data_IF_555835214740
#
_entry.id   IF_555835214740
#
_cell.length_a   1.000
_cell.length_b   1.000
_cell.length_c   1.000
_cell.angle_alpha   90.00
_cell.angle_beta   90.00
_cell.angle_gamma   90.00
#
_symmetry.space_group_name_H-M   'P 1'
#
loop_
_entity.id
_entity.type
_entity.pdbx_description
1 polymer ?
#
# COMPACT_ATOMS: atom_id res chain seq x y z
N UNK A 1 -19.44 -2.02 -27.42
CA UNK A 1 -20.02 -0.81 -26.25
C UNK A 1 -19.43 -0.47 -25.54
N UNK A 2 -17.85 0.50 -24.78
CA UNK A 2 -17.30 0.57 -23.79
C UNK A 2 -17.83 0.63 -22.65
N UNK A 3 -17.84 0.16 -21.88
CA UNK A 3 -18.24 0.58 -20.43
C UNK A 3 -17.59 1.53 -20.10
N UNK A 4 -18.22 2.63 -19.62
CA UNK A 4 -17.69 3.92 -19.06
C UNK A 4 -17.10 3.28 -17.77
N UNK A 5 -15.33 4.01 -18.30
CA UNK A 5 -14.44 3.64 -17.22
C UNK A 5 -14.67 4.08 -15.99
N UNK A 6 -15.36 3.49 -14.82
CA UNK A 6 -16.30 3.94 -14.12
C UNK A 6 -15.08 5.02 -12.97
N UNK A 7 -15.32 5.56 -12.03
CA UNK A 7 -14.48 5.77 -11.48
C UNK A 7 -13.49 4.63 -10.75
N UNK A 8 -12.25 4.94 -10.87
CA UNK A 8 -11.33 3.83 -10.64
C UNK A 8 -11.52 3.99 -8.61
N UNK A 9 -12.10 3.12 -8.67
CA UNK A 9 -12.04 2.93 -7.34
C UNK A 9 -10.74 3.10 -6.50
N UNK A 10 -10.79 4.30 -5.44
CA UNK A 10 -9.49 4.36 -4.70
C UNK A 10 -8.96 3.55 -4.36
N UNK A 11 -7.54 3.23 -5.13
CA UNK A 11 -6.70 2.05 -4.64
C UNK A 11 -6.20 1.68 -3.34
N UNK A 12 -6.42 3.01 -2.21
CA UNK A 12 -5.85 2.80 -0.51
C UNK A 12 -7.34 1.76 -0.16
N UNK A 13 -8.50 2.02 -0.78
CA UNK A 13 -9.98 1.18 0.24
C UNK A 13 -9.70 -0.34 -0.43
N UNK A 14 -9.29 -0.77 -1.80
CA UNK A 14 -9.13 -2.26 -1.71
C UNK A 14 -7.29 -2.71 -1.23
N UNK A 15 -6.38 -2.03 -0.89
CA UNK A 15 -5.40 -2.48 0.62
C UNK A 15 -5.70 -2.38 1.68
N UNK A 16 -6.50 -1.32 2.07
CA UNK A 16 -7.28 -1.39 3.72
C UNK A 16 -8.05 -3.10 3.52
N UNK A 17 -8.46 -3.50 2.72
CA UNK A 17 -9.59 -4.77 2.84
C UNK A 17 -8.56 -5.92 2.13
N UNK A 18 -7.42 -5.59 2.00
CA UNK A 18 -6.55 -6.63 1.75
C UNK A 18 -5.29 -6.64 3.16
N UNK A 19 -5.73 -5.78 3.84
CA UNK A 19 -4.39 -5.97 4.86
C UNK A 19 -5.44 -6.68 5.95
N UNK A 20 -6.69 -6.24 6.39
CA UNK A 20 -7.73 -7.01 6.94
C UNK A 20 -7.98 -8.37 7.01
N UNK A 21 -8.25 -8.28 5.29
CA UNK A 21 -7.87 -9.54 4.70
C UNK A 21 -6.95 -10.93 5.81
N UNK A 22 -5.67 -10.18 5.03
CA UNK A 22 -4.25 -10.92 5.85
C UNK A 22 -4.20 -10.94 7.10
N UNK A 23 -4.79 -9.98 8.06
CA UNK A 23 -4.56 -10.03 9.43
C UNK A 23 -6.24 -11.24 9.66
N UNK A 24 -6.88 -11.26 9.52
CA UNK A 24 -7.98 -12.22 9.64
C UNK A 24 -7.33 -14.21 9.94
N UNK A 25 -6.16 -14.09 9.40
CA UNK A 25 -5.78 -15.65 9.80
C UNK A 25 -4.49 -15.54 10.21
N UNK A 26 -4.43 -14.51 10.63
CA UNK A 26 -2.75 -14.01 11.41
C UNK A 26 -3.11 -14.17 12.95
N UNK A 27 -2.21 -13.95 14.12
CA UNK A 27 -2.20 -14.09 15.49
C UNK A 27 -2.95 -12.01 15.67
N UNK A 28 -2.85 -11.66 15.21
CA UNK A 28 -2.91 -9.90 15.55
C UNK A 28 -4.55 -9.98 15.60
N UNK A 29 -5.27 -10.28 15.98
CA UNK A 29 -7.10 -11.03 16.17
C UNK A 29 -7.18 -8.97 16.49
N UNK A 30 -6.73 -8.53 17.85
CA UNK A 30 -7.18 -7.15 18.01
C UNK A 30 -7.37 -6.40 17.25
N UNK A 31 -5.88 -6.27 16.61
CA UNK A 31 -5.47 -5.28 15.69
C UNK A 31 -6.83 -5.64 14.59
N UNK A 32 -6.99 -6.14 14.01
CA UNK A 32 -7.92 -6.56 12.94
C UNK A 32 -9.32 -6.37 13.13
N UNK A 33 -9.74 -6.49 14.74
CA UNK A 33 -11.29 -5.98 15.15
C UNK A 33 -11.66 -4.03 15.26
N UNK A 34 -10.01 -3.53 15.99
CA UNK A 34 -9.79 -2.26 15.86
C UNK A 34 -9.94 -1.66 14.14
N UNK A 35 -9.27 -2.20 13.54
CA UNK A 35 -8.95 -2.04 12.02
C UNK A 35 -10.67 -2.23 11.43
N UNK A 36 -10.95 -2.96 11.47
CA UNK A 36 -12.65 -3.34 10.66
C UNK A 36 -13.47 -2.06 11.26
N UNK A 37 -13.41 -2.11 12.88
CA UNK A 37 -14.46 -0.54 13.24
C UNK A 37 -14.02 0.50 12.62
N UNK A 38 -12.45 0.80 12.59
CA UNK A 38 -12.06 2.13 12.06
C UNK A 38 -12.26 2.05 10.08
N UNK A 39 -12.16 1.04 9.88
CA UNK A 39 -12.80 0.93 8.11
C UNK A 39 -14.31 1.38 7.99
N UNK A 40 -14.85 1.04 9.14
CA UNK A 40 -16.57 1.24 9.16
C UNK A 40 -17.03 2.45 9.65
N UNK A 41 -16.18 3.09 10.23
CA UNK A 41 -16.82 4.46 10.57
C UNK A 41 -15.95 5.29 10.20
N UNK A 42 -14.71 5.24 9.13
CA UNK A 42 -14.24 6.38 8.25
C UNK A 42 -14.86 5.75 7.08
N UNK A 43 -15.82 4.75 6.87
CA UNK A 43 -15.89 4.68 5.49
C UNK A 43 -14.88 4.13 4.32
N UNK A 44 -13.86 3.79 4.72
CA UNK A 44 -12.90 3.56 3.91
C UNK A 44 -12.86 2.04 3.18
N UNK A 45 -14.13 1.28 3.11
CA UNK A 45 -14.14 0.06 2.52
C UNK A 45 -14.51 0.75 1.47
N UNK A 46 -14.29 -0.23 -0.04
CA UNK A 46 -14.96 -0.13 -1.19
C UNK A 46 -16.06 -0.20 -1.44
N UNK A 47 -16.74 0.78 -1.69
CA UNK A 47 -18.45 1.16 -1.99
C UNK A 47 -18.59 0.11 -3.16
N UNK A 48 -20.30 -0.11 -3.30
CA UNK A 48 -20.88 -0.50 -4.19
C UNK A 48 -21.58 0.34 -5.46
N UNK A 49 -21.05 -0.11 -6.90
CA UNK A 49 -22.19 1.09 -7.91
C UNK A 49 -23.39 -0.22 -8.10
N UNK A 50 -24.67 0.98 -8.09
CA UNK A 50 -25.85 0.07 -8.40
C UNK A 50 -26.04 0.66 -10.24
N UNK A 51 -26.73 0.05 -10.73
CA UNK A 51 -26.91 0.19 -12.35
C UNK A 51 -27.38 1.62 -12.39
N UNK A 52 -27.80 2.53 -11.72
CA UNK A 52 -27.79 3.85 -12.10
C UNK A 52 -26.62 4.78 -11.57
N UNK A 53 -25.67 3.93 -10.67
CA UNK A 53 -24.26 4.76 -10.34
C UNK A 53 -24.23 5.21 -9.20
N UNK A 54 -25.09 5.06 -8.43
CA UNK A 54 -24.59 5.83 -6.98
C UNK A 54 -23.98 4.57 -5.87
N UNK A 55 -23.38 5.02 -5.31
CA UNK A 55 -22.65 4.09 -4.40
C UNK A 55 -23.62 4.00 -2.97
N UNK A 56 -23.66 2.56 -2.67
CA UNK A 56 -23.65 2.01 -1.89
C UNK A 56 -22.70 1.73 0.03
N UNK A 57 -22.80 2.05 0.92
CA UNK A 57 -22.28 1.39 1.77
C UNK A 57 -22.62 -0.03 2.21
N UNK A 58 -21.17 -0.58 2.62
CA UNK A 58 -20.91 -2.23 2.78
C UNK A 58 -20.79 -1.94 4.25
N UNK A 59 -20.95 -3.52 4.61
CA UNK A 59 -19.83 -3.80 6.29
C UNK A 59 -18.75 -4.69 5.38
N UNK A 60 -17.85 -5.06 6.03
CA UNK A 60 -16.69 -5.64 6.07
C UNK A 60 -16.96 -6.96 6.18
N UNK A 61 -17.83 -7.61 6.60
CA UNK A 61 -18.59 -9.13 6.30
C UNK A 61 -19.33 -9.48 5.07
N UNK A 62 -20.39 -8.51 4.57
CA UNK A 62 -20.32 -8.53 3.48
C UNK A 62 -19.73 -8.17 1.95
N UNK A 63 -18.47 -7.79 2.58
CA UNK A 63 -17.20 -7.61 1.23
C UNK A 63 -16.54 -8.91 1.33
N UNK A 64 -16.25 -9.39 2.57
CA UNK A 64 -15.50 -10.96 2.50
C UNK A 64 -16.80 -11.59 1.48
N UNK A 65 -17.64 -11.94 1.87
CA UNK A 65 -18.97 -12.84 1.23
C UNK A 65 -19.43 -12.66 -0.40
N UNK A 66 -18.88 -11.00 -0.40
CA UNK A 66 -19.19 -11.02 -2.33
C UNK A 66 -17.64 -10.96 -2.94
N UNK A 67 -16.42 -11.11 -1.99
CA UNK A 67 -15.28 -11.73 -2.62
C UNK A 67 -14.39 -12.96 -1.85
N UNK A 68 -15.01 -13.59 -2.28
CA UNK A 68 -14.92 -15.44 -1.74
C UNK A 68 -13.59 -15.39 -2.45
N UNK A 69 -13.39 -15.21 -3.74
CA UNK A 69 -11.94 -15.47 -4.38
C UNK A 69 -10.70 -15.00 -4.32
N UNK A 70 -10.85 -13.74 -3.30
CA UNK A 70 -9.82 -12.62 -2.39
C UNK A 70 -9.59 -13.69 -1.37
N UNK A 71 -8.49 -14.93 -1.31
CA UNK A 71 -7.88 -15.77 -0.17
C UNK A 71 -7.36 -14.88 0.91
N UNK A 72 -7.07 -14.94 2.19
CA UNK A 72 -6.32 -14.56 3.42
C UNK A 72 -4.86 -13.98 3.14
N UNK A 73 -4.25 -15.12 2.05
CA UNK A 73 -2.85 -15.02 1.99
C UNK A 73 -2.79 -14.11 0.40
N UNK A 74 -3.87 -13.58 -0.31
CA UNK A 74 -3.66 -13.12 -1.48
C UNK A 74 -2.69 -11.75 -1.75
N UNK A 75 -2.63 -10.81 -0.58
CA UNK A 75 -1.67 -9.26 -0.28
C UNK A 75 -0.38 -10.15 -0.71
N UNK A 76 -0.24 -11.71 -0.02
CA UNK A 76 1.57 -11.69 -0.07
C UNK A 76 1.74 -12.75 -1.12
N UNK A 77 1.19 -13.23 -1.97
CA UNK A 77 1.04 -13.50 -3.07
C UNK A 77 1.16 -12.74 -3.96
N UNK A 78 0.62 -12.00 -4.07
CA UNK A 78 0.84 -10.46 -4.82
C UNK A 78 2.42 -10.06 -4.64
N UNK A 79 2.82 -10.09 -3.21
CA UNK A 79 4.09 -9.52 -3.06
C UNK A 79 5.05 -10.36 -3.60
N UNK A 80 4.50 -11.51 -3.64
CA UNK A 80 5.73 -12.93 -4.02
C UNK A 80 6.30 -12.81 -5.80
N UNK A 81 4.59 -12.31 -6.46
CA UNK A 81 5.24 -12.29 -7.65
C UNK A 81 5.29 -11.17 -8.43
N UNK A 82 5.60 -9.77 -7.56
CA UNK A 82 6.15 -8.65 -8.13
C UNK A 82 7.50 -8.99 -8.12
N UNK A 83 8.27 -9.78 -7.55
CA UNK A 83 9.74 -9.83 -7.08
C UNK A 83 10.35 -9.75 -8.69
N UNK A 84 9.89 -11.63 -9.07
CA UNK A 84 9.96 -11.81 -10.22
C UNK A 84 10.23 -11.40 -11.33
N UNK A 85 9.03 -10.91 -11.26
CA UNK A 85 7.92 -9.49 -12.49
C UNK A 85 9.40 -8.52 -12.77
N UNK A 86 9.57 -7.55 -11.64
CA UNK A 86 10.97 -6.46 -11.37
C UNK A 86 12.12 -7.23 -11.31
N UNK A 87 12.73 -8.50 -11.77
CA UNK A 87 13.98 -8.55 -11.88
C UNK A 87 14.19 -9.03 -13.06
N UNK A 88 12.84 -9.12 -14.04
CA UNK A 88 13.36 -9.16 -15.42
C UNK A 88 13.49 -8.16 -16.20
N UNK A 89 12.84 -6.87 -15.29
CA UNK A 89 12.82 -5.12 -16.17
C UNK A 89 14.35 -4.59 -15.57
N UNK A 90 14.33 -4.74 -14.16
CA UNK A 90 15.55 -4.24 -13.46
C UNK A 90 16.10 -5.12 -12.33
N UNK A 91 17.13 -5.76 -13.14
CA UNK A 91 18.29 -6.57 -12.15
C UNK A 91 18.16 -6.15 -10.99
N UNK A 92 18.59 -7.05 -9.86
CA UNK A 92 18.71 -7.17 -8.18
C UNK A 92 20.64 -6.65 -8.77
N UNK A 93 20.99 -5.94 -7.78
CA UNK A 93 22.44 -6.07 -7.05
C UNK A 93 23.31 -7.19 -7.07
N UNK A 94 22.35 -8.19 -6.73
CA UNK A 94 22.87 -9.54 -5.88
C UNK A 94 21.68 -10.30 -6.20
N UNK A 95 21.39 -11.84 -7.21
CA UNK A 95 20.78 -12.56 -7.24
C UNK A 95 20.44 -13.52 -6.56
N UNK A 96 19.24 -13.85 -5.67
CA UNK A 96 19.22 -14.57 -4.69
C UNK A 96 18.53 -14.21 -3.52
N UNK A 97 18.53 -12.68 -3.24
CA UNK A 97 17.46 -12.28 -1.87
C UNK A 97 16.63 -11.21 -2.28
N UNK A 98 15.36 -12.02 -2.53
CA UNK A 98 14.21 -11.14 -2.49
C UNK A 98 13.36 -11.02 -1.35
N UNK A 99 14.09 -9.47 -0.65
CA UNK A 99 13.37 -8.70 0.57
C UNK A 99 12.27 -7.75 0.14
N UNK A 100 10.92 -8.01 1.49
CA UNK A 100 10.07 -6.99 0.76
C UNK A 100 10.21 -5.79 1.59
N UNK A 101 11.28 -5.67 2.23
CA UNK A 101 11.87 -4.91 3.43
C UNK A 101 13.48 -4.32 2.86
N UNK A 102 13.60 -4.68 1.75
CA UNK A 102 14.93 -4.50 0.97
C UNK A 102 14.85 -3.08 0.45
N UNK A 103 16.42 -2.29 0.76
CA UNK A 103 16.45 -0.68 0.04
C UNK A 103 17.45 -0.72 -1.16
N UNK A 104 16.88 0.52 -1.55
CA UNK A 104 17.58 0.61 -2.81
C UNK A 104 17.75 -0.12 -3.99
N UNK A 105 18.70 -0.82 -4.58
CA UNK A 105 18.33 -2.01 -5.67
C UNK A 105 17.86 -3.39 -5.50
N UNK A 106 18.00 -3.64 -3.72
CA UNK A 106 16.57 -4.59 -3.22
C UNK A 106 15.16 -4.50 -3.11
N UNK A 107 15.12 -2.96 -3.27
CA UNK A 107 13.54 -2.87 -2.75
C UNK A 107 12.93 -3.41 -3.92
N UNK A 108 11.55 -3.93 -3.72
CA UNK A 108 10.57 -4.22 -5.02
C UNK A 108 10.01 -2.79 -5.40
N UNK A 109 10.13 -1.57 -5.24
CA UNK A 109 10.03 -0.33 -5.28
C UNK A 109 11.38 0.57 -5.91
N UNK A 110 12.08 -0.34 -6.60
CA UNK A 110 13.47 0.42 -7.55
C UNK A 110 12.92 0.63 -8.87
N UNK A 111 13.77 1.70 -9.62
CA UNK A 111 12.99 2.02 -10.78
C UNK A 111 14.67 2.20 -11.47
N UNK A 112 14.70 2.27 -12.72
CA UNK A 112 15.80 2.10 -13.69
C UNK A 112 16.78 3.28 -13.81
N UNK A 113 16.02 4.14 -13.41
CA UNK A 113 16.66 5.59 -13.10
C UNK A 113 17.14 5.06 -11.62
N UNK A 114 18.29 4.72 -11.24
CA UNK A 114 18.82 4.48 -9.83
C UNK A 114 19.28 5.42 -9.12
N UNK A 115 18.43 6.48 -9.16
CA UNK A 115 18.07 7.53 -7.79
C UNK A 115 17.84 6.51 -6.83
N UNK A 116 18.24 5.89 -5.71
CA UNK A 116 18.35 5.56 -4.19
C UNK A 116 16.79 6.97 -4.03
N UNK A 117 16.20 6.17 -3.09
CA UNK A 117 15.36 6.96 -1.79
C UNK A 117 16.72 7.83 -1.42
N UNK A 118 16.96 9.05 -1.88
CA UNK A 118 17.33 10.03 -1.27
C UNK A 118 16.61 10.45 -0.17
N UNK A 119 17.32 10.14 0.75
CA UNK A 119 17.64 10.66 1.87
C UNK A 119 17.58 12.60 1.56
N UNK A 120 16.32 12.88 1.22
CA UNK A 120 15.46 14.17 1.01
C UNK A 120 14.37 14.60 1.34
N UNK A 121 13.58 13.59 2.42
CA UNK A 121 13.11 13.96 3.42
C UNK A 121 13.52 13.95 4.50
N UNK A 122 14.84 13.87 4.97
CA UNK A 122 15.46 14.41 6.51
C UNK A 122 15.90 16.08 6.35
N UNK A 123 15.66 16.55 4.80
CA UNK A 123 15.51 17.88 4.74
C UNK A 123 14.66 18.91 5.23
N UNK A 124 13.92 18.35 5.86
CA UNK A 124 12.22 19.23 5.97
C UNK A 124 12.14 19.27 7.38
N UNK A 125 12.76 18.75 8.26
CA UNK A 125 12.83 18.61 10.08
C UNK A 125 13.78 19.46 10.94
N UNK A 126 14.24 19.72 10.01
CA UNK A 126 16.12 20.38 10.81
C UNK A 126 16.08 21.82 10.47
N UNK A 127 15.19 22.78 9.56
CA UNK A 127 14.82 23.71 9.67
C UNK A 127 14.02 24.93 10.24
N UNK A 128 12.82 24.45 11.55
CA UNK A 128 13.03 24.99 12.31
C UNK A 128 13.30 25.15 13.76
N UNK A 129 14.75 24.43 13.83
CA UNK A 129 14.80 24.33 15.30
C UNK A 129 16.00 24.76 15.69
N UNK A 130 16.82 24.92 14.96
CA UNK A 130 17.89 25.73 15.51
C UNK A 130 18.65 26.80 13.82
N UNK A 131 17.97 27.98 14.30
CA UNK A 131 18.08 29.44 13.98
C UNK A 131 19.41 29.92 14.99
N UNK A 132 20.85 29.49 14.72
CA UNK A 132 21.83 30.63 15.20
C UNK A 132 22.56 31.31 13.97
N UNK A 133 22.25 32.11 14.00
CA UNK A 133 23.45 33.60 13.61
C UNK A 133 24.55 33.02 14.11
N UNK A 134 25.66 32.65 13.42
CA UNK A 134 27.05 33.22 13.99
C UNK A 134 28.04 33.99 12.41
N UNK A 135 28.43 34.97 12.97
CA UNK A 135 29.14 35.93 11.82
C UNK A 135 30.70 35.47 11.46
N UNK A 136 30.94 35.77 9.96
CA UNK A 136 32.40 36.76 10.26
C UNK A 136 33.63 35.90 9.52
N UNK A 137 34.42 36.78 8.93
CA UNK A 137 36.02 36.79 8.61
C UNK A 137 36.70 35.81 7.79
N UNK A 138 37.54 35.38 6.71
CA UNK A 138 38.49 36.38 6.67
C UNK A 138 38.30 35.95 4.82
#
# INVERSE_FOLDING_TARGET
RPWPSGPRRPLHHQLYFLIARFLSTGPCRRALKVLVQELEQHQLLPKRLDWQGNEHYRSYEELVLSNKHVAPDHLLQICKRIGPILDKEIPPSISRVNSLLGAGRQSLLRTAKGRICSLSEMRLIHWHVYGVRVWGIV
#
